data_IF_407853845381
#
_entry.id   IF_407853845381
#
_cell.length_a   1.000
_cell.length_b   1.000
_cell.length_c   1.000
_cell.angle_alpha   90.00
_cell.angle_beta   90.00
_cell.angle_gamma   90.00
#
_symmetry.space_group_name_H-M   'P 1'
#
loop_
_entity.id
_entity.type
_entity.pdbx_description
1 polymer ?
#
# COMPACT_ATOMS: atom_id res chain seq x y z
N UNK A 1 -26.34 -0.58 -3.19
CA UNK A 1 -25.25 -0.63 -4.51
C UNK A 1 -24.05 0.12 -3.68
N UNK A 2 -23.12 -0.41 -3.99
CA UNK A 2 -22.06 -0.04 -3.52
C UNK A 2 -20.97 0.50 -4.73
N UNK A 3 -20.38 1.71 -4.09
CA UNK A 3 -19.85 2.51 -5.16
C UNK A 3 -18.11 1.72 -5.31
N UNK A 4 -17.92 1.29 -5.96
CA UNK A 4 -16.44 1.42 -5.82
C UNK A 4 -15.67 1.83 -6.93
N UNK A 5 -14.52 2.98 -5.85
CA UNK A 5 -13.85 3.86 -6.85
C UNK A 5 -12.79 3.27 -7.10
N UNK A 6 -12.20 2.69 -8.20
CA UNK A 6 -10.66 2.30 -7.98
C UNK A 6 -9.54 3.45 -9.04
N UNK A 7 -9.11 3.93 -7.49
CA UNK A 7 -7.80 4.67 -7.85
C UNK A 7 -6.67 3.91 -8.05
N UNK A 8 -6.36 3.89 -9.69
CA UNK A 8 -4.84 3.22 -9.63
C UNK A 8 -3.47 4.03 -9.52
N UNK A 9 -2.50 3.80 -8.13
CA UNK A 9 -1.59 4.31 -8.01
C UNK A 9 -0.45 4.07 -8.80
N UNK A 10 -0.57 5.23 -9.32
CA UNK A 10 0.88 5.51 -10.22
C UNK A 10 2.09 6.11 -9.99
N UNK A 11 2.25 6.75 -8.95
CA UNK A 11 3.15 7.72 -8.74
C UNK A 11 3.62 7.49 -7.21
N UNK A 12 3.30 7.35 -5.75
CA UNK A 12 3.44 7.27 -4.76
C UNK A 12 2.78 5.95 -3.75
N UNK A 13 3.64 4.92 -3.50
CA UNK A 13 3.01 4.26 -2.84
C UNK A 13 2.72 4.60 -1.37
N UNK A 14 3.07 5.71 -0.76
CA UNK A 14 2.94 6.13 0.43
C UNK A 14 1.62 6.98 0.43
N UNK A 15 1.38 8.08 -0.60
CA UNK A 15 0.06 7.95 -0.69
C UNK A 15 -1.36 7.10 -0.88
N UNK A 16 -0.67 5.94 -1.28
CA UNK A 16 -1.87 4.81 -0.92
C UNK A 16 -2.00 4.40 0.12
N UNK A 17 -1.03 4.30 1.13
CA UNK A 17 -1.22 3.54 2.30
C UNK A 17 -1.89 4.64 3.08
N UNK A 18 -1.48 5.89 3.03
CA UNK A 18 -1.77 7.07 3.67
C UNK A 18 -3.80 6.83 3.16
N UNK A 19 -3.87 6.96 2.20
CA UNK A 19 -5.41 7.16 1.48
C UNK A 19 -6.08 5.33 2.31
N UNK A 20 -5.44 4.39 2.26
CA UNK A 20 -6.36 3.23 2.92
C UNK A 20 -5.98 2.83 4.33
N UNK A 21 -5.20 3.74 4.95
CA UNK A 21 -5.08 4.21 6.39
C UNK A 21 -6.06 5.33 7.05
N UNK A 22 -6.60 5.97 5.72
CA UNK A 22 -7.33 7.23 6.45
C UNK A 22 -8.38 6.74 7.46
N UNK A 23 -8.66 7.07 9.08
CA UNK A 23 -9.39 6.35 9.62
C UNK A 23 -11.36 6.82 9.07
N UNK A 24 -11.37 8.44 8.43
CA UNK A 24 -12.42 9.13 8.18
C UNK A 24 -13.03 8.04 6.67
N UNK A 25 -11.96 7.65 6.26
CA UNK A 25 -12.46 6.54 4.79
C UNK A 25 -12.67 4.88 5.25
N UNK A 26 -12.16 4.44 6.28
CA UNK A 26 -12.43 3.04 6.85
C UNK A 26 -12.76 2.84 8.16
N UNK A 27 -14.01 3.40 9.12
CA UNK A 27 -14.61 3.41 9.66
C UNK A 27 -13.53 3.52 11.05
N UNK A 28 -12.92 4.41 11.52
CA UNK A 28 -11.92 4.22 12.20
C UNK A 28 -10.71 2.65 12.04
N UNK A 29 -10.76 2.74 10.73
CA UNK A 29 -9.13 1.70 10.47
C UNK A 29 -10.03 0.46 10.75
N UNK A 30 -10.89 0.07 10.93
CA UNK A 30 -11.93 -1.42 10.97
C UNK A 30 -11.42 -2.15 9.53
N UNK A 31 -11.43 -1.07 8.22
CA UNK A 31 -11.64 -1.64 7.41
C UNK A 31 -9.77 -2.05 6.58
N UNK A 32 -9.10 -1.63 7.67
CA UNK A 32 -7.93 -1.74 7.19
C UNK A 32 -7.41 -3.08 7.79
N UNK A 33 -6.72 -4.07 6.39
CA UNK A 33 -6.43 -5.42 6.74
C UNK A 33 -5.35 -5.44 6.22
N UNK A 34 -3.86 -6.04 6.57
CA UNK A 34 -2.35 -6.42 5.85
C UNK A 34 -2.28 -8.19 5.86
N UNK A 35 -1.75 -8.17 4.56
CA UNK A 35 -1.22 -9.92 4.84
C UNK A 35 0.37 -9.76 4.38
N UNK A 36 1.09 -10.50 4.96
CA UNK A 36 2.47 -10.85 5.00
C UNK A 36 3.45 -9.38 4.90
N UNK A 37 2.43 -8.42 5.56
CA UNK A 37 3.10 -6.87 5.67
C UNK A 37 2.54 -5.84 6.68
N UNK A 38 2.54 -5.02 7.25
CA UNK A 38 2.15 -4.37 8.53
C UNK A 38 2.19 -2.71 7.63
N UNK A 39 0.55 -2.27 8.27
CA UNK A 39 0.55 -1.07 6.95
C UNK A 39 1.35 -0.08 7.45
N UNK A 40 1.86 -0.05 8.85
CA UNK A 40 3.37 1.38 9.40
C UNK A 40 4.46 1.01 8.32
N UNK A 41 4.59 -0.06 8.12
CA UNK A 41 6.02 -1.15 7.90
C UNK A 41 5.65 -0.93 5.91
N UNK A 42 4.54 -0.78 5.44
CA UNK A 42 4.33 -0.86 4.25
C UNK A 42 5.63 -0.75 2.79
N UNK A 43 5.44 0.42 3.27
CA UNK A 43 6.51 1.40 2.07
C UNK A 43 7.74 1.02 2.27
N UNK A 44 8.23 0.37 2.78
CA UNK A 44 9.80 -0.05 3.88
C UNK A 44 9.91 -1.22 3.20
N UNK A 45 8.88 -2.38 3.06
CA UNK A 45 8.15 -3.62 2.72
C UNK A 45 9.05 -3.39 0.75
N UNK A 46 8.01 -2.52 0.52
CA UNK A 46 7.58 -2.48 -0.73
C UNK A 46 9.06 -2.07 -1.69
N UNK A 47 9.59 -1.37 -0.91
CA UNK A 47 10.68 -0.83 -1.25
C UNK A 47 11.63 -1.53 -1.60
N UNK A 48 11.86 -2.33 -0.65
CA UNK A 48 13.01 -3.88 -0.48
C UNK A 48 13.02 -4.52 -1.25
N UNK A 49 11.53 -5.00 -1.56
CA UNK A 49 11.02 -5.95 -2.74
C UNK A 49 11.28 -5.05 -3.93
N UNK A 50 10.90 -3.88 -4.24
CA UNK A 50 11.46 -2.73 -5.64
C UNK A 50 12.96 -3.36 -5.74
N UNK A 51 13.55 -2.96 -4.84
CA UNK A 51 15.27 -2.88 -5.20
C UNK A 51 16.06 -4.61 -5.05
N UNK A 52 15.35 -5.37 -4.86
CA UNK A 52 15.72 -6.82 -4.34
C UNK A 52 15.39 -7.54 -6.24
N UNK A 53 14.50 -6.81 -6.57
CA UNK A 53 13.97 -7.25 -8.24
C UNK A 53 14.83 -6.72 -9.09
N UNK A 54 15.36 -5.48 -9.04
CA UNK A 54 16.27 -4.71 -9.59
C UNK A 54 17.48 -5.22 -9.48
N UNK A 55 17.78 -5.93 -8.33
CA UNK A 55 19.76 -6.61 -8.15
C UNK A 55 19.37 -7.56 -8.98
N UNK A 56 18.01 -8.58 -8.80
CA UNK A 56 18.06 -9.57 -9.89
C UNK A 56 17.75 -9.87 -11.20
N UNK A 57 17.79 -8.22 -11.76
CA UNK A 57 17.52 -8.10 -13.19
C UNK A 57 19.05 -8.01 -13.68
N UNK A 58 19.95 -7.53 -13.14
CA UNK A 58 21.44 -7.48 -13.32
C UNK A 58 22.11 -8.66 -12.94
N UNK A 59 21.59 -9.66 -12.22
CA UNK A 59 22.24 -10.63 -12.61
C UNK A 59 21.85 -12.03 -13.33
#
# INVERSE_FOLDING_TARGET
>A
MAYTKIHAIKATVDKAIEYICNPDKTDEQIYVSSYACASETAAIDFKYTLDHCRENRTK
#
